data_IF_237890961778
#
_entry.id   IF_237890961778
#
_cell.length_a   1.000
_cell.length_b   1.000
_cell.length_c   1.000
_cell.angle_alpha   90.00
_cell.angle_beta   90.00
_cell.angle_gamma   90.00
#
_symmetry.space_group_name_H-M   'P 1'
#
loop_
_entity.id
_entity.type
_entity.pdbx_description
1 polymer ?
#
# COMPACT_ATOMS: atom_id res chain seq x y z
N UNK A 1 57.91 9.72 8.22
CA UNK A 1 56.29 10.44 7.41
C UNK A 1 55.64 10.31 6.11
N UNK A 2 54.88 9.31 6.19
CA UNK A 2 54.05 9.46 5.14
C UNK A 2 52.95 9.20 5.39
N UNK A 3 51.96 10.58 4.72
CA UNK A 3 50.24 10.74 4.77
C UNK A 3 49.78 10.21 3.96
N UNK A 4 48.69 9.51 4.95
CA UNK A 4 48.18 8.79 4.19
C UNK A 4 46.61 9.37 3.88
N UNK A 5 46.65 9.76 2.40
CA UNK A 5 45.21 10.28 2.01
C UNK A 5 44.13 9.55 1.83
N UNK A 6 43.06 9.97 3.06
CA UNK A 6 41.90 8.80 2.68
C UNK A 6 40.80 9.77 1.76
N UNK A 7 41.02 8.60 0.88
CA UNK A 7 40.18 8.57 -0.76
C UNK A 7 38.51 8.36 0.00
N UNK A 8 37.89 9.25 0.11
CA UNK A 8 36.05 9.18 0.49
C UNK A 8 35.34 8.89 -1.24
N UNK A 9 35.32 7.80 -1.12
CA UNK A 9 34.20 7.53 -1.66
C UNK A 9 32.76 7.86 -1.29
N UNK A 10 32.44 8.94 -2.14
CA UNK A 10 30.93 9.79 -2.21
C UNK A 10 30.20 8.41 -3.04
N UNK A 11 29.58 7.66 -2.06
CA UNK A 11 27.94 7.12 -2.83
C UNK A 11 27.40 7.99 -2.99
N UNK A 12 26.62 8.28 -4.39
CA UNK A 12 25.48 8.74 -4.71
C UNK A 12 24.50 8.42 -4.33
N UNK A 13 24.32 8.77 -3.20
CA UNK A 13 22.62 8.82 -3.32
C UNK A 13 21.51 9.84 -3.83
N UNK A 14 21.05 9.57 -4.39
CA UNK A 14 20.12 9.93 -5.59
C UNK A 14 19.23 9.47 -4.81
N UNK A 15 19.01 11.28 -3.77
CA UNK A 15 18.02 11.20 -2.55
C UNK A 15 16.98 11.87 -4.40
N UNK A 16 16.05 11.50 -3.94
CA UNK A 16 14.56 12.11 -4.28
C UNK A 16 14.74 13.82 -3.17
N UNK A 17 15.16 14.26 -4.03
CA UNK A 17 15.32 15.43 -3.53
C UNK A 17 13.44 16.35 -3.30
N UNK A 18 13.10 16.45 -1.73
CA UNK A 18 11.86 16.80 -0.97
C UNK A 18 12.22 17.79 -1.17
N UNK A 19 11.84 18.81 -2.00
CA UNK A 19 12.07 20.18 -2.41
C UNK A 19 10.40 20.44 -1.27
N UNK A 20 11.16 20.91 -0.19
CA UNK A 20 10.52 21.97 0.61
C UNK A 20 9.58 23.24 0.14
N UNK A 21 8.86 23.18 -1.37
CA UNK A 21 8.05 24.01 -2.05
C UNK A 21 6.88 24.19 -0.76
N UNK A 22 6.94 24.84 0.06
CA UNK A 22 5.28 24.97 0.99
C UNK A 22 4.21 25.46 -0.35
N UNK A 23 3.65 24.46 -0.78
CA UNK A 23 2.42 24.47 -1.94
C UNK A 23 1.64 24.86 -1.01
N UNK A 24 0.49 25.73 -1.19
CA UNK A 24 -0.65 26.05 -0.54
C UNK A 24 -1.69 24.85 -0.69
N UNK A 25 -1.92 24.72 0.62
CA UNK A 25 -2.12 23.60 1.57
C UNK A 25 -4.28 23.27 0.45
N UNK A 26 -4.32 23.87 -0.42
CA UNK A 26 -5.52 23.60 -1.04
C UNK A 26 -5.91 23.53 -2.54
N UNK A 27 -4.63 23.12 -2.87
CA UNK A 27 -4.75 22.11 -4.30
C UNK A 27 -3.99 20.67 -3.88
N UNK A 28 -5.33 19.82 -3.71
CA UNK A 28 -5.04 18.44 -3.74
C UNK A 28 -4.62 18.18 -4.95
N UNK A 29 -3.08 18.01 -5.51
CA UNK A 29 -2.55 17.23 -6.45
C UNK A 29 -2.26 16.01 -6.53
N UNK A 30 -2.21 15.18 -7.68
CA UNK A 30 -2.09 13.58 -6.96
C UNK A 30 -0.82 13.24 -7.86
N UNK A 31 -0.35 12.55 -7.26
CA UNK A 31 1.45 12.28 -7.79
C UNK A 31 1.55 10.74 -8.14
N UNK A 32 1.95 10.37 -9.18
CA UNK A 32 1.95 8.76 -9.48
C UNK A 32 3.50 8.30 -8.94
N UNK A 33 3.11 7.46 -8.01
CA UNK A 33 4.57 6.75 -7.81
C UNK A 33 4.92 5.58 -8.04
N UNK A 34 6.00 5.47 -8.76
CA UNK A 34 5.76 4.34 -9.26
C UNK A 34 7.20 3.07 -8.24
N UNK A 35 6.87 2.00 -8.04
CA UNK A 35 8.04 1.38 -7.37
C UNK A 35 8.34 0.34 -8.62
N UNK A 36 9.69 -0.50 -8.01
CA UNK A 36 10.27 -1.64 -8.74
C UNK A 36 9.06 -2.58 -9.16
N UNK A 37 8.30 -2.67 -8.66
CA UNK A 37 6.86 -3.89 -8.79
C UNK A 37 5.40 -3.41 -9.36
N UNK A 38 5.16 -2.06 -9.44
CA UNK A 38 3.72 -1.52 -9.11
C UNK A 38 4.03 -0.10 -8.99
N UNK A 39 3.28 0.64 -9.98
CA UNK A 39 3.00 2.01 -9.60
C UNK A 39 1.40 2.78 -9.09
N UNK A 40 1.28 3.36 -8.52
CA UNK A 40 -0.20 3.73 -8.37
C UNK A 40 0.00 5.65 -8.29
N UNK A 41 -0.97 6.30 -8.35
CA UNK A 41 -1.46 7.90 -7.65
C UNK A 41 -1.83 7.68 -6.29
N UNK A 42 -1.57 8.70 -6.07
CA UNK A 42 -1.65 9.21 -4.44
C UNK A 42 -1.82 10.71 -4.46
N UNK A 43 -1.92 11.11 -3.07
CA UNK A 43 -2.45 12.75 -2.68
C UNK A 43 -1.00 13.01 -2.64
N UNK A 44 -0.49 14.84 -3.28
CA UNK A 44 0.66 14.89 -2.91
C UNK A 44 1.15 15.61 -1.59
N UNK A 45 0.07 15.73 -1.25
CA UNK A 45 0.42 15.96 0.85
C UNK A 45 0.72 15.11 1.60
N UNK A 46 0.51 13.42 1.13
CA UNK A 46 0.73 12.43 1.81
C UNK A 46 2.21 11.98 2.46
N UNK A 47 2.16 12.16 3.29
CA UNK A 47 4.24 11.66 3.65
C UNK A 47 4.58 10.11 3.37
N UNK A 48 5.39 10.10 2.77
CA UNK A 48 5.51 8.58 2.36
C UNK A 48 6.29 8.03 3.14
N UNK A 49 6.12 6.54 3.03
CA UNK A 49 7.32 5.74 3.57
C UNK A 49 7.14 4.43 2.77
N UNK A 50 8.21 3.48 2.88
CA UNK A 50 8.67 2.12 2.30
C UNK A 50 9.29 1.41 3.00
N UNK A 51 8.84 -0.12 3.20
CA UNK A 51 9.49 -1.01 3.27
C UNK A 51 9.71 -2.11 2.57
N UNK A 52 11.11 -2.11 1.76
CA UNK A 52 11.61 -3.40 1.57
C UNK A 52 12.23 -4.22 2.18
N UNK A 53 11.10 -5.59 3.30
CA UNK A 53 11.66 -6.48 4.11
C UNK A 53 12.56 -7.39 3.52
N UNK A 54 12.28 -7.93 1.97
CA UNK A 54 13.14 -8.94 1.27
C UNK A 54 12.77 -8.82 -0.52
N UNK A 55 13.34 -9.85 -1.11
CA UNK A 55 12.63 -9.99 -2.41
C UNK A 55 11.32 -10.74 -2.39
N UNK A 56 10.49 -10.69 -1.45
CA UNK A 56 9.19 -11.62 -1.38
C UNK A 56 8.95 -10.67 -0.84
N UNK A 57 8.63 -9.38 -0.18
CA UNK A 57 7.70 -8.33 0.34
C UNK A 57 7.90 -7.28 0.02
N UNK A 58 7.45 -6.42 -0.77
CA UNK A 58 7.72 -4.84 -1.29
C UNK A 58 6.45 -3.88 -0.53
N UNK A 59 6.73 -3.38 0.60
CA UNK A 59 5.90 -2.05 0.88
C UNK A 59 6.17 -1.05 0.65
N UNK A 60 5.21 -0.35 0.11
CA UNK A 60 5.00 1.30 -0.41
C UNK A 60 4.11 1.73 0.41
N UNK A 61 4.30 3.06 2.18
CA UNK A 61 2.95 3.59 2.44
C UNK A 61 3.00 5.02 2.61
N UNK A 62 2.19 5.42 2.63
CA UNK A 62 1.77 6.49 2.54
C UNK A 62 0.38 7.07 3.56
N UNK A 63 1.50 8.39 4.42
CA UNK A 63 0.44 8.62 5.56
C UNK A 63 -0.47 10.39 5.27
N UNK A 64 -1.41 9.82 5.74
CA UNK A 64 -3.02 10.80 5.46
C UNK A 64 -1.98 12.10 6.56
N UNK A 65 -1.31 13.40 6.22
CA UNK A 65 -1.41 14.60 7.89
C UNK A 65 -1.97 14.72 8.83
N UNK A 66 -3.73 14.65 8.15
CA UNK A 66 -4.87 15.41 8.57
C UNK A 66 -5.46 14.08 9.13
N UNK A 67 -5.85 13.10 8.73
CA UNK A 67 -6.21 12.20 9.77
C UNK A 67 -5.99 11.45 10.15
N UNK A 68 -4.27 10.84 9.97
CA UNK A 68 -3.50 9.50 9.95
C UNK A 68 -4.01 8.42 9.05
N UNK A 69 -4.86 8.66 8.38
CA UNK A 69 -5.42 7.51 7.33
C UNK A 69 -3.60 6.95 6.63
N UNK A 70 -3.66 5.89 6.35
CA UNK A 70 -2.51 5.13 5.64
C UNK A 70 -2.84 4.36 4.47
N UNK A 71 -2.53 4.61 3.50
CA UNK A 71 -2.78 4.23 2.23
C UNK A 71 -1.33 3.15 1.89
N UNK A 72 -1.56 1.69 1.88
CA UNK A 72 -0.51 0.91 1.34
C UNK A 72 -0.52 0.21 -0.29
N UNK A 73 0.67 0.35 -0.74
CA UNK A 73 0.70 -0.75 -2.05
C UNK A 73 1.87 -1.72 -1.19
N UNK A 74 1.05 -3.06 -2.15
CA UNK A 74 1.90 -4.06 -1.48
C UNK A 74 2.21 -5.22 -2.56
N UNK A 75 3.52 -5.50 -2.56
CA UNK A 75 3.88 -6.71 -3.36
C UNK A 75 4.24 -8.13 -2.80
N UNK A 76 3.49 -9.07 -2.75
CA UNK A 76 4.05 -10.52 -2.13
C UNK A 76 4.78 -11.35 -3.28
N UNK A 77 5.40 -11.42 -3.50
CA UNK A 77 6.46 -12.33 -4.22
C UNK A 77 6.06 -14.12 -4.04
N UNK A 78 5.15 -14.87 -4.61
CA UNK A 78 5.15 -15.94 -3.75
C UNK A 78 4.99 -17.15 -5.23
N UNK A 79 6.12 -18.20 -5.10
CA UNK A 79 5.64 -19.42 -5.87
C UNK A 79 4.52 -19.88 -5.52
N UNK A 80 2.88 -19.37 -5.48
CA UNK A 80 2.13 -20.09 -5.40
C UNK A 80 1.97 -20.86 -6.43
N UNK A 81 1.47 -22.33 -6.21
CA UNK A 81 1.35 -23.20 -7.08
C UNK A 81 0.30 -22.73 -8.27
N UNK A 82 0.24 -23.03 -9.43
CA UNK A 82 -0.81 -22.41 -10.48
C UNK A 82 -2.56 -22.86 -10.54
N UNK A 83 -2.53 -24.02 -9.45
CA UNK A 83 -3.74 -23.68 -8.61
C UNK A 83 -4.30 -22.98 -8.00
N UNK A 84 -3.97 -21.97 -7.22
CA UNK A 84 -3.70 -20.67 -5.80
C UNK A 84 -4.81 -20.28 -7.42
N UNK A 85 -5.46 -19.55 -6.60
CA UNK A 85 -6.76 -18.59 -7.21
C UNK A 85 -6.65 -17.35 -5.99
N UNK A 86 -7.08 -16.64 -6.49
CA UNK A 86 -7.55 -14.80 -6.46
C UNK A 86 -8.67 -14.82 -4.51
N UNK A 87 -9.55 -16.15 -5.07
CA UNK A 87 -10.55 -16.49 -3.50
C UNK A 87 -9.73 -17.53 -2.89
N UNK A 88 -8.55 -18.18 -2.66
CA UNK A 88 -7.89 -18.49 -2.20
C UNK A 88 -6.84 -17.35 -1.42
N UNK A 89 -6.50 -16.64 -2.49
CA UNK A 89 -5.91 -15.30 -1.71
C UNK A 89 -6.83 -14.43 -0.75
N UNK A 90 -7.89 -13.96 -1.53
CA UNK A 90 -9.12 -13.40 -0.38
C UNK A 90 -9.33 -14.37 1.03
N UNK A 91 -9.57 -15.53 0.88
CA UNK A 91 -10.03 -16.61 2.06
C UNK A 91 -8.71 -15.88 3.05
N UNK A 92 -7.20 -17.07 2.54
CA UNK A 92 -6.22 -16.49 3.48
C UNK A 92 -5.62 -15.02 4.00
N UNK A 93 -6.42 -14.22 3.12
CA UNK A 93 -6.78 -12.81 3.66
C UNK A 93 -7.02 -12.54 4.89
N UNK A 94 -8.30 -12.96 4.52
CA UNK A 94 -9.79 -12.58 5.96
C UNK A 94 -9.20 -13.77 7.41
N UNK A 95 -8.26 -14.73 6.59
CA UNK A 95 -8.28 -15.56 8.09
C UNK A 95 -7.00 -14.97 8.70
N UNK A 96 -6.33 -14.37 7.95
CA UNK A 96 -5.11 -13.69 8.98
C UNK A 96 -5.27 -12.61 9.66
N UNK A 97 -6.40 -11.89 8.72
CA UNK A 97 -6.57 -10.68 9.97
C UNK A 97 -7.93 -10.94 10.93
N UNK A 98 -8.60 -11.84 11.01
CA UNK A 98 -9.17 -12.54 12.10
C UNK A 98 -8.20 -12.79 13.51
N UNK A 99 -7.15 -13.63 13.26
CA UNK A 99 -6.28 -14.03 13.73
C UNK A 99 -5.20 -12.80 14.12
N UNK A 100 -4.97 -12.05 13.16
CA UNK A 100 -4.57 -10.53 13.71
C UNK A 100 -5.35 -9.77 14.58
N UNK A 101 -6.81 -9.54 14.49
CA UNK A 101 -7.29 -8.81 15.39
C UNK A 101 -8.33 -9.62 16.39
N UNK A 102 -7.95 -10.53 16.56
CA UNK A 102 -8.64 -11.57 17.61
C UNK A 102 -9.01 -10.80 18.82
N UNK A 103 -10.04 -10.77 18.78
CA UNK A 103 -10.42 -10.10 20.48
C UNK A 103 -11.20 -8.70 19.68
N UNK A 104 -10.58 -7.93 19.19
CA UNK A 104 -11.43 -6.98 18.67
C UNK A 104 -12.37 -6.71 18.16
N UNK A 105 -13.10 -7.53 17.60
CA UNK A 105 -14.74 -7.66 17.20
C UNK A 105 -14.31 -7.47 15.31
N UNK A 106 -13.34 -7.74 14.60
CA UNK A 106 -12.83 -8.07 13.39
C UNK A 106 -14.11 -8.87 12.57
N UNK A 107 -14.25 -8.01 11.61
CA UNK A 107 -15.35 -8.34 10.60
C UNK A 107 -15.34 -7.96 9.49
N UNK A 108 -15.27 -8.78 7.86
CA UNK A 108 -15.87 -8.59 6.86
C UNK A 108 -17.20 -7.51 6.77
N UNK A 109 -16.89 -6.30 6.56
CA UNK A 109 -18.88 -5.63 6.59
C UNK A 109 -18.95 -5.77 5.23
N UNK A 110 -18.48 -5.55 4.19
CA UNK A 110 -18.00 -5.73 2.64
C UNK A 110 -17.45 -6.69 1.53
N UNK A 111 -17.98 -7.08 1.09
CA UNK A 111 -16.77 -7.58 -0.09
C UNK A 111 -17.50 -7.97 -1.75
N UNK A 112 -16.59 -7.85 -2.31
CA UNK A 112 -17.35 -8.00 -3.85
C UNK A 112 -16.33 -7.55 -4.88
N UNK A 113 -16.46 -7.63 -6.11
CA UNK A 113 -15.13 -7.29 -6.93
C UNK A 113 -14.83 -5.84 -7.54
N UNK A 114 -13.64 -5.52 -7.80
CA UNK A 114 -13.23 -4.52 -8.41
C UNK A 114 -11.93 -4.55 -9.66
N UNK A 115 -12.34 -3.01 -10.31
CA UNK A 115 -11.59 -3.54 -11.44
C UNK A 115 -9.98 -2.52 -10.63
N UNK A 116 -8.77 -3.30 -11.10
CA UNK A 116 -7.59 -3.60 -10.80
C UNK A 116 -6.56 -3.90 -11.79
N UNK A 117 -5.60 -3.02 -12.36
CA UNK A 117 -4.70 -3.23 -13.52
C UNK A 117 -5.06 -3.36 -14.44
N UNK A 118 -6.41 -3.14 -14.86
CA UNK A 118 -7.35 -3.74 -16.05
C UNK A 118 -8.25 -4.45 -16.48
N UNK A 119 -7.80 -5.76 -14.99
CA UNK A 119 -8.70 -6.81 -14.47
C UNK A 119 -9.60 -6.99 -13.46
N UNK A 120 -10.07 -7.98 -13.37
CA UNK A 120 -10.92 -8.17 -12.18
C UNK A 120 -9.60 -8.62 -10.66
N UNK A 121 -9.95 -7.85 -9.66
CA UNK A 121 -9.81 -8.76 -8.46
C UNK A 121 -10.78 -8.34 -7.21
N UNK A 122 -10.61 -8.68 -6.33
CA UNK A 122 -11.31 -8.71 -4.81
C UNK A 122 -10.82 -7.51 -4.07
N UNK A 123 -12.02 -7.16 -3.92
CA UNK A 123 -12.55 -6.20 -2.82
C UNK A 123 -13.37 -6.78 -1.56
N UNK A 124 -12.20 -6.14 -0.63
CA UNK A 124 -12.73 -6.35 1.16
C UNK A 124 -12.85 -4.67 1.61
N UNK A 125 -14.18 -4.45 2.52
CA UNK A 125 -14.25 -4.18 3.66
C UNK A 125 -13.98 -4.25 4.80
N UNK A 126 -13.60 -4.17 5.78
CA UNK A 126 -13.31 -4.92 7.26
C UNK A 126 -13.18 -3.82 7.86
N UNK A 127 -13.83 -4.03 9.27
CA UNK A 127 -14.04 -3.60 10.63
C UNK A 127 -13.35 -4.00 11.84
N UNK A 128 -12.73 -3.45 12.76
CA UNK A 128 -12.40 -3.81 14.14
C UNK A 128 -12.76 -2.47 15.22
N UNK A 129 -12.34 -2.77 16.35
CA UNK A 129 -11.56 -1.85 17.70
C UNK A 129 -9.91 -2.04 17.74
N UNK A 130 -9.91 -0.82 18.24
CA UNK A 130 -8.52 -0.63 18.71
C UNK A 130 -8.27 0.17 19.18
N UNK A 131 -7.66 0.15 20.09
CA UNK A 131 -7.54 1.41 21.48
C UNK A 131 -9.35 1.81 22.30
N UNK A 132 -9.65 1.21 21.40
CA UNK A 132 -11.20 2.52 21.82
C UNK A 132 -12.06 3.07 20.47
N UNK A 133 -11.78 2.94 19.32
CA UNK A 133 -11.45 3.53 18.37
C UNK A 133 -12.01 2.06 17.17
N UNK A 134 -13.03 2.71 16.71
CA UNK A 134 -13.47 1.86 15.66
C UNK A 134 -12.50 2.45 14.44
N UNK A 135 -12.12 1.14 13.71
CA UNK A 135 -11.13 1.41 12.94
C UNK A 135 -12.27 0.87 11.59
N UNK A 136 -11.00 1.06 10.44
CA UNK A 136 -11.96 0.50 9.01
C UNK A 136 -10.61 0.43 7.85
N UNK A 137 -10.82 -0.70 7.18
CA UNK A 137 -10.15 -0.97 5.94
C UNK A 137 -10.73 -1.32 4.73
N UNK A 138 -10.21 -0.79 3.97
CA UNK A 138 -10.34 -1.09 2.19
C UNK A 138 -9.51 -1.83 1.97
N UNK A 139 -9.65 -3.17 1.08
CA UNK A 139 -8.57 -3.37 0.73
C UNK A 139 -8.72 -3.83 -1.09
N UNK A 140 -8.14 -4.06 -1.95
CA UNK A 140 -8.15 -4.57 -3.44
C UNK A 140 -7.21 -5.57 -3.14
N UNK A 141 -7.75 -6.92 -3.38
CA UNK A 141 -6.84 -7.67 -4.11
C UNK A 141 -6.54 -8.05 -5.72
N UNK A 142 -4.93 -8.59 -5.55
CA UNK A 142 -5.24 -8.95 -7.20
C UNK A 142 -3.89 -10.07 -7.16
N UNK A 143 -4.44 -10.58 -8.01
CA UNK A 143 -3.24 -11.69 -8.76
C UNK A 143 -2.64 -12.42 -9.86
N UNK A 144 -1.20 -12.11 -10.25
CA UNK A 144 -0.88 -11.98 -11.73
C UNK A 144 -0.03 -13.07 -11.32
N UNK A 145 0.15 -13.62 -12.38
CA UNK A 145 1.61 -14.91 -12.61
C UNK A 145 2.12 -14.93 -11.25
N UNK A 146 1.63 -15.75 -9.99
CA UNK A 146 1.56 -16.21 -8.92
C UNK A 146 1.87 -15.16 -7.90
N UNK A 147 2.27 -13.92 -8.42
CA UNK A 147 2.26 -12.86 -7.20
C UNK A 147 0.92 -12.10 -6.70
N UNK A 148 0.90 -11.51 -5.50
CA UNK A 148 -0.14 -10.86 -4.97
C UNK A 148 -0.04 -9.39 -4.94
N UNK A 149 -0.91 -8.57 -4.78
CA UNK A 149 -0.78 -7.46 -4.85
C UNK A 149 -1.79 -6.93 -4.08
N UNK A 150 -1.71 -5.87 -3.07
CA UNK A 150 -3.08 -5.04 -2.50
C UNK A 150 -2.42 -4.01 -2.80
N UNK A 151 -3.72 -2.98 -2.83
CA UNK A 151 -3.79 -1.78 -2.10
C UNK A 151 -4.94 -1.59 -1.07
N UNK A 152 -4.21 -1.26 -0.24
CA UNK A 152 -4.63 -0.85 1.32
C UNK A 152 -4.89 0.24 1.53
N UNK A 153 -6.46 0.33 2.14
CA UNK A 153 -6.21 2.25 2.93
C UNK A 153 -7.31 1.86 4.48
N UNK A 154 -6.69 2.36 5.49
CA UNK A 154 -7.21 1.83 6.61
C UNK A 154 -6.56 3.26 7.62
N UNK A 155 -7.10 3.14 8.75
CA UNK A 155 -7.32 4.34 9.64
C UNK A 155 -9.02 4.28 10.43
N UNK A 156 -8.95 5.13 11.10
CA UNK A 156 -10.45 5.29 12.12
C UNK A 156 -11.41 5.47 11.01
N UNK A 157 -12.59 5.43 11.59
CA UNK A 157 -13.49 4.81 11.09
C UNK A 157 -14.00 6.36 10.79
N UNK A 158 -14.64 6.84 9.63
CA UNK A 158 -15.08 7.59 8.92
C UNK A 158 -13.98 9.25 8.95
N UNK A 159 -12.74 8.25 8.74
CA UNK A 159 -11.71 9.06 8.38
C UNK A 159 -10.73 8.71 7.12
N UNK A 160 -11.15 7.55 6.61
CA UNK A 160 -11.05 7.30 5.51
C UNK A 160 -11.37 7.32 4.67
N UNK A 161 -10.27 8.01 3.49
CA UNK A 161 -11.33 9.14 2.55
C UNK A 161 -11.25 7.84 1.35
N UNK A 162 -12.21 7.16 0.85
CA UNK A 162 -13.06 6.07 0.01
C UNK A 162 -12.47 6.48 -1.30
N UNK A 163 -12.59 7.43 -2.00
CA UNK A 163 -12.70 7.98 -2.93
C UNK A 163 -10.43 8.48 -3.39
N UNK A 164 -9.89 8.32 -2.12
CA UNK A 164 -8.55 8.42 -2.60
C UNK A 164 -7.91 7.01 -2.94
N UNK A 165 -8.80 5.59 -2.08
CA UNK A 165 -8.62 4.74 -2.17
C UNK A 165 -9.19 3.82 -3.92
N UNK A 166 -9.77 4.53 -4.02
CA UNK A 166 -10.72 4.33 -5.36
C UNK A 166 -9.94 4.58 -6.65
N UNK A 167 -9.19 5.75 -6.38
CA UNK A 167 -7.95 6.52 -7.08
C UNK A 167 -7.00 5.83 -7.07
N UNK A 168 -6.34 4.84 -6.07
CA UNK A 168 -4.95 4.85 -6.06
C UNK A 168 -5.36 3.47 -6.94
N UNK A 169 -6.49 2.32 -6.53
CA UNK A 169 -6.67 1.52 -7.02
C UNK A 169 -7.12 1.52 -8.97
N UNK A 170 -7.59 2.75 -9.23
CA UNK A 170 -7.97 2.82 -10.50
C UNK A 170 -6.56 3.17 -11.60
N UNK A 171 -5.55 3.72 -10.59
CA UNK A 171 -4.61 3.96 -11.05
C UNK A 171 -3.53 3.04 -10.97
N UNK A 172 -3.80 1.90 -10.60
CA UNK A 172 -2.38 0.76 -10.08
C UNK A 172 -1.91 0.11 -11.17
N UNK A 173 -1.62 0.03 -11.30
CA UNK A 173 -0.74 -0.56 -12.86
C UNK A 173 0.52 -1.52 -12.57
N UNK A 174 0.58 -2.83 -13.15
CA UNK A 174 1.97 -3.36 -12.66
C UNK A 174 3.51 -2.47 -13.39
N UNK A 175 4.48 -2.94 -13.01
CA UNK A 175 5.53 -2.18 -13.54
C UNK A 175 6.19 -2.78 -14.78
N UNK A 176 6.36 -2.31 -15.93
CA UNK A 176 6.91 -2.79 -17.02
C UNK A 176 8.34 -3.50 -16.70
N UNK A 177 8.65 -4.83 -17.06
CA UNK A 177 10.05 -5.51 -16.59
C UNK A 177 10.87 -4.75 -17.35
#
# INVERSE_FOLDING_TARGET
MRTVKSMLMAVGFVGVVAGALSLPVDAAGTTKVSGTRFEMTIPDCWTPGYKDIDEKLFMIFFKDPKSGAVLEGVYLRGAQPSTFKLADFKKARIAGEDKRYEGKGHKVSKDGTIAIAGENGDYLHTTWKDGGKDMEKHTALYLKDGNRYLVVMSGEKGKVDKKVFDEAVKSFALAKP
#
